data_IF_469756523498
#
_entry.id   IF_469756523498
#
_cell.length_a   1.000
_cell.length_b   1.000
_cell.length_c   1.000
_cell.angle_alpha   90.00
_cell.angle_beta   90.00
_cell.angle_gamma   90.00
#
_symmetry.space_group_name_H-M   'P 1'
#
loop_
_entity.id
_entity.type
_entity.pdbx_description
1 polymer ?
#
# COMPACT_ATOMS: atom_id res chain seq x y z
N UNK A 1 16.44 2.76 -8.29
CA UNK A 1 15.52 2.54 -6.68
C UNK A 1 15.82 3.76 -5.63
N UNK A 2 14.32 3.84 -5.83
CA UNK A 2 13.78 4.70 -4.72
C UNK A 2 14.30 4.43 -3.11
N UNK A 3 15.48 4.90 -2.71
CA UNK A 3 15.63 5.14 -1.54
C UNK A 3 14.69 5.51 -0.54
N UNK A 4 14.06 4.92 0.56
CA UNK A 4 13.26 5.63 1.56
C UNK A 4 14.54 5.55 2.45
N UNK A 5 14.91 7.42 2.84
CA UNK A 5 15.43 7.34 3.88
C UNK A 5 15.08 7.35 5.55
N UNK A 6 15.21 6.40 6.39
CA UNK A 6 14.59 5.91 7.03
C UNK A 6 15.10 6.26 8.66
N UNK A 7 14.94 6.93 9.53
CA UNK A 7 15.61 7.17 11.08
C UNK A 7 14.81 5.80 11.56
N UNK A 8 15.61 5.01 11.62
CA UNK A 8 15.68 3.96 12.37
C UNK A 8 16.27 3.65 13.47
N UNK A 9 16.52 4.11 14.26
CA UNK A 9 17.33 4.93 15.17
C UNK A 9 17.83 3.21 16.21
N UNK A 10 17.13 2.88 15.83
CA UNK A 10 17.35 0.92 16.45
C UNK A 10 17.58 0.01 15.72
N UNK A 11 17.88 -0.14 14.69
CA UNK A 11 17.81 -1.02 14.00
C UNK A 11 17.13 -2.11 13.86
N UNK A 12 15.60 -1.70 14.24
CA UNK A 12 14.41 -2.55 14.77
C UNK A 12 14.28 -3.39 13.36
N UNK A 13 13.95 -2.49 12.38
CA UNK A 13 13.26 -3.41 10.98
C UNK A 13 14.97 -3.88 10.09
N UNK A 14 16.11 -3.74 10.28
CA UNK A 14 17.38 -3.41 9.66
C UNK A 14 18.10 -5.11 10.14
N UNK A 15 18.88 -5.47 9.58
CA UNK A 15 20.07 -5.76 9.85
C UNK A 15 21.12 -5.41 10.41
N UNK A 16 21.97 -5.06 11.56
CA UNK A 16 22.88 -4.56 11.78
C UNK A 16 23.95 -3.99 11.27
N UNK A 17 24.24 -3.02 10.30
CA UNK A 17 25.38 -2.75 10.33
C UNK A 17 24.83 -2.39 8.39
N UNK A 18 23.73 -2.89 8.30
CA UNK A 18 22.63 -3.01 7.01
C UNK A 18 21.73 -2.07 6.89
N UNK A 19 21.56 -1.64 5.18
CA UNK A 19 19.93 -1.17 5.06
C UNK A 19 19.03 -2.92 4.29
N UNK A 20 19.26 -3.78 4.24
CA UNK A 20 18.28 -4.83 4.56
C UNK A 20 17.65 -5.06 5.44
N UNK A 21 16.25 -5.19 5.19
CA UNK A 21 15.08 -5.77 6.09
C UNK A 21 15.06 -6.88 6.49
N UNK A 22 15.05 -7.22 8.01
CA UNK A 22 14.90 -8.26 8.33
C UNK A 22 13.85 -9.37 7.74
N UNK A 23 13.93 -10.36 7.57
CA UNK A 23 13.11 -11.09 6.90
C UNK A 23 13.18 -12.52 7.42
N UNK A 24 11.84 -13.48 6.95
CA UNK A 24 12.15 -14.59 7.77
C UNK A 24 12.83 -16.12 7.24
N UNK A 25 13.53 -15.40 5.97
CA UNK A 25 14.39 -16.32 4.63
C UNK A 25 15.78 -16.10 5.52
N UNK A 26 15.96 -14.82 6.21
CA UNK A 26 17.23 -14.50 6.65
C UNK A 26 18.44 -14.72 5.51
N UNK A 27 17.19 -13.95 4.50
CA UNK A 27 18.55 -12.69 3.45
C UNK A 27 18.88 -11.95 3.67
N UNK A 28 20.42 -11.32 3.54
CA UNK A 28 20.92 -10.68 4.09
C UNK A 28 21.27 -9.74 2.54
N UNK A 29 21.39 -10.10 1.36
CA UNK A 29 21.62 -9.35 0.04
C UNK A 29 20.34 -8.88 -0.13
N UNK A 30 20.72 -7.34 -0.39
CA UNK A 30 19.12 -6.53 -1.30
C UNK A 30 18.69 -7.03 -2.46
N UNK A 31 19.27 -7.52 -3.52
CA UNK A 31 19.26 -8.00 -4.37
C UNK A 31 18.33 -9.08 -4.67
N UNK A 32 18.53 -9.92 -3.31
CA UNK A 32 17.98 -11.42 -3.43
C UNK A 32 17.25 -11.37 -2.94
N UNK A 33 16.80 -10.10 -1.86
CA UNK A 33 15.24 -9.96 -1.06
C UNK A 33 14.60 -9.57 -1.54
N UNK A 34 14.78 -9.12 -2.69
CA UNK A 34 13.76 -8.21 -3.49
C UNK A 34 13.40 -9.49 -4.73
N UNK A 35 14.15 -10.11 -5.48
CA UNK A 35 14.05 -11.22 -6.08
C UNK A 35 12.94 -12.30 -5.59
N UNK A 36 13.35 -12.40 -3.94
CA UNK A 36 12.20 -13.70 -3.26
C UNK A 36 10.35 -12.57 -3.02
N UNK A 37 11.02 -11.49 -2.70
CA UNK A 37 9.84 -11.00 -2.29
C UNK A 37 9.07 -10.67 -3.48
N UNK A 38 9.16 -10.24 -4.80
CA UNK A 38 8.81 -10.00 -5.72
C UNK A 38 7.97 -11.42 -6.49
N UNK A 39 8.37 -12.65 -6.19
CA UNK A 39 8.39 -14.65 -6.25
C UNK A 39 7.25 -14.22 -5.15
N UNK A 40 7.20 -14.30 -3.75
CA UNK A 40 6.49 -14.87 -3.00
C UNK A 40 5.03 -13.77 -3.02
N UNK A 41 4.79 -12.58 -3.25
CA UNK A 41 4.06 -11.85 -3.20
C UNK A 41 3.31 -11.86 -4.42
N UNK A 42 3.88 -12.26 -5.96
CA UNK A 42 2.98 -12.47 -6.82
C UNK A 42 2.12 -13.48 -6.83
N UNK A 43 2.69 -14.71 -6.32
CA UNK A 43 1.62 -16.25 -5.99
C UNK A 43 0.36 -15.11 -5.04
N UNK A 44 1.04 -14.36 -4.05
CA UNK A 44 -0.10 -13.80 -2.97
C UNK A 44 -1.45 -12.86 -3.92
N UNK A 45 -0.58 -12.22 -4.83
CA UNK A 45 -1.45 -11.37 -6.09
C UNK A 45 -2.48 -12.06 -6.37
N UNK A 46 -2.17 -13.54 -7.01
CA UNK A 46 -3.15 -14.28 -7.74
C UNK A 46 -4.34 -14.89 -7.20
N UNK A 47 -3.57 -15.20 -5.66
CA UNK A 47 -4.84 -15.94 -4.76
C UNK A 47 -5.89 -14.73 -4.21
N UNK A 48 -5.45 -13.50 -3.74
CA UNK A 48 -5.92 -12.31 -3.84
C UNK A 48 -7.14 -11.97 -4.34
N UNK A 49 -6.32 -12.37 -6.16
CA UNK A 49 -7.36 -11.98 -7.57
C UNK A 49 -7.91 -13.16 -7.13
N UNK A 50 -8.28 -14.11 -7.39
CA UNK A 50 -9.60 -15.04 -7.16
C UNK A 50 -10.10 -14.38 -6.02
N UNK A 51 -10.12 -13.96 -5.01
CA UNK A 51 -10.51 -14.29 -3.67
C UNK A 51 -10.00 -12.76 -3.00
N UNK A 52 -10.72 -11.44 -3.39
CA UNK A 52 -10.59 -10.45 -2.75
C UNK A 52 -11.26 -10.16 -1.55
N UNK A 53 -10.62 -9.24 -0.93
CA UNK A 53 -10.64 -8.67 0.73
C UNK A 53 -11.58 -7.47 0.62
N UNK A 54 -12.89 -7.94 1.26
CA UNK A 54 -13.78 -6.78 1.17
C UNK A 54 -13.37 -5.90 2.29
N UNK A 55 -12.83 -4.96 1.52
CA UNK A 55 -12.41 -3.36 2.59
C UNK A 55 -13.66 -2.13 3.24
N UNK A 56 -13.61 -2.87 4.59
CA UNK A 56 -14.69 -2.12 5.11
C UNK A 56 -14.06 -0.66 6.15
N UNK A 57 -12.71 -1.88 6.83
CA UNK A 57 -11.86 -0.85 7.72
C UNK A 57 -10.59 -0.40 7.49
N UNK A 58 -9.79 -0.04 8.08
CA UNK A 58 -8.15 -0.19 8.61
C UNK A 58 -7.82 -1.35 8.48
N UNK A 59 -8.43 -1.99 9.49
CA UNK A 59 -7.77 -3.26 9.30
C UNK A 59 -7.56 -4.07 8.39
N UNK A 60 -8.96 -4.27 7.40
CA UNK A 60 -8.67 -4.58 6.17
C UNK A 60 -7.57 -4.28 5.27
N UNK A 61 -7.30 -3.11 5.75
CA UNK A 61 -5.76 -2.69 4.62
C UNK A 61 -4.56 -3.62 5.36
N UNK A 62 -4.64 -3.48 6.84
CA UNK A 62 -3.61 -4.18 7.64
C UNK A 62 -3.83 -6.02 7.22
N UNK A 63 -4.59 -6.58 6.67
CA UNK A 63 -4.84 -7.96 6.26
C UNK A 63 -4.17 -7.91 4.65
N UNK A 64 -4.59 -7.09 4.33
CA UNK A 64 -4.19 -6.96 2.91
C UNK A 64 -2.64 -7.46 2.99
N UNK A 65 -2.12 -6.45 3.83
CA UNK A 65 -0.97 -6.17 3.80
C UNK A 65 -0.08 -7.33 4.44
N UNK A 66 -0.69 -7.86 5.85
CA UNK A 66 0.15 -9.09 5.53
C UNK A 66 -0.35 -10.26 4.77
N UNK A 67 -1.19 -10.38 4.48
CA UNK A 67 -1.45 -11.49 3.07
C UNK A 67 -0.45 -11.48 1.98
N UNK A 68 0.08 -10.57 1.66
CA UNK A 68 0.90 -10.13 0.52
C UNK A 68 2.02 -10.36 1.21
N UNK A 69 2.36 -9.65 2.33
CA UNK A 69 4.05 -10.17 3.10
C UNK A 69 4.41 -11.17 4.21
N UNK A 70 3.19 -11.77 4.44
CA UNK A 70 3.54 -12.94 5.96
C UNK A 70 4.53 -13.86 5.72
N UNK A 71 4.89 -14.06 4.27
CA UNK A 71 6.01 -15.31 4.29
C UNK A 71 7.78 -14.72 4.21
N UNK A 72 7.70 -12.90 4.55
CA UNK A 72 8.96 -12.76 4.31
C UNK A 72 9.04 -11.38 5.39
N UNK A 73 8.05 -10.92 5.96
CA UNK A 73 8.65 -9.75 7.08
C UNK A 73 7.33 -10.50 8.27
N UNK A 74 8.56 -10.20 9.15
CA UNK A 74 7.13 -10.71 10.40
C UNK A 74 5.96 -9.46 10.86
N UNK A 75 6.93 -8.26 10.51
CA UNK A 75 5.81 -7.25 10.75
C UNK A 75 4.75 -7.17 9.31
N UNK A 76 4.91 -7.82 9.16
CA UNK A 76 3.39 -7.60 7.96
C UNK A 76 2.19 -7.98 8.78
N UNK A 77 1.44 -6.56 8.18
CA UNK A 77 0.21 -5.87 8.73
C UNK A 77 -0.03 -4.98 10.27
N UNK A 78 1.52 -4.62 10.26
CA UNK A 78 1.74 -4.16 11.76
C UNK A 78 1.93 -2.99 10.85
N UNK A 79 1.58 -1.71 11.79
CA UNK A 79 1.57 -0.31 11.27
C UNK A 79 3.41 -0.20 11.91
N UNK A 80 3.88 0.45 11.02
CA UNK A 80 5.28 1.13 11.73
C UNK A 80 5.65 1.39 12.76
N UNK A 81 6.62 1.26 13.45
CA UNK A 81 7.08 1.88 15.02
C UNK A 81 7.86 2.71 14.76
N UNK A 82 8.09 3.40 13.38
CA UNK A 82 9.56 4.60 13.39
C UNK A 82 8.41 5.28 12.38
N UNK A 83 8.98 7.04 12.37
CA UNK A 83 9.11 8.01 11.80
C UNK A 83 9.77 7.83 10.37
N UNK A 84 8.92 7.80 9.26
CA UNK A 84 9.59 7.46 7.58
C UNK A 84 9.86 8.56 7.01
N UNK A 85 10.47 9.18 6.28
CA UNK A 85 10.60 10.17 5.05
C UNK A 85 10.99 9.38 3.85
N UNK A 86 10.78 10.06 2.37
CA UNK A 86 11.15 9.86 0.97
C UNK A 86 11.79 11.25 0.58
N UNK A 87 13.19 11.03 0.54
CA UNK A 87 14.10 12.06 0.64
C UNK A 87 13.59 13.36 1.52
N UNK A 88 13.50 14.33 1.26
CA UNK A 88 13.17 15.60 2.56
C UNK A 88 11.48 15.50 2.83
N UNK A 89 10.84 15.07 2.59
CA UNK A 89 9.04 15.05 2.57
C UNK A 89 8.68 13.80 3.96
N UNK A 90 8.86 14.44 4.52
CA UNK A 90 8.46 13.54 5.73
C UNK A 90 6.56 12.60 5.68
N UNK A 91 6.51 11.52 6.03
CA UNK A 91 5.33 10.81 6.35
C UNK A 91 4.62 11.28 7.16
N UNK A 92 3.62 10.95 7.24
CA UNK A 92 2.75 11.07 8.37
C UNK A 92 2.96 10.81 9.98
N UNK A 93 3.71 11.50 10.75
CA UNK A 93 4.42 11.27 12.28
C UNK A 93 3.35 10.01 12.59
N UNK A 94 3.51 9.11 13.81
CA UNK A 94 3.44 8.23 14.23
C UNK A 94 2.50 8.47 15.12
N UNK A 95 2.53 9.83 15.76
CA UNK A 95 1.49 10.46 16.82
C UNK A 95 0.17 10.93 16.57
N UNK A 96 0.15 11.00 15.27
CA UNK A 96 -0.85 10.83 14.41
C UNK A 96 -1.58 10.05 13.77
N UNK A 97 -1.10 9.15 13.66
CA UNK A 97 -1.69 7.48 13.55
C UNK A 97 -3.09 7.45 14.08
N UNK A 98 -3.12 7.36 15.57
CA UNK A 98 -4.79 7.25 16.05
C UNK A 98 -6.14 8.15 15.15
N UNK A 99 -5.51 9.40 15.22
CA UNK A 99 -6.71 10.00 14.66
C UNK A 99 -6.36 9.70 12.55
N UNK A 100 -5.18 9.69 12.12
CA UNK A 100 -5.41 9.20 10.61
C UNK A 100 -6.42 7.96 10.37
N UNK A 101 -6.16 6.94 11.08
CA UNK A 101 -7.03 5.36 11.52
C UNK A 101 -8.59 5.87 11.62
N UNK A 102 -8.71 7.00 11.82
CA UNK A 102 -10.49 7.58 12.14
C UNK A 102 -10.67 7.97 11.32
N UNK A 103 -10.24 9.00 10.54
CA UNK A 103 -10.56 9.69 9.10
C UNK A 103 -10.22 8.61 7.92
N UNK A 104 -9.06 7.36 8.00
CA UNK A 104 -9.39 6.26 6.87
C UNK A 104 -10.59 5.51 7.32
N UNK A 105 -11.46 5.76 8.05
CA UNK A 105 -12.20 4.84 8.13
C UNK A 105 -13.47 5.39 7.47
N UNK A 106 -13.49 6.72 7.94
CA UNK A 106 -14.74 7.50 7.27
C UNK A 106 -14.07 7.66 5.41
N UNK A 107 -12.84 7.51 5.04
CA UNK A 107 -13.05 7.55 3.73
C UNK A 107 -13.31 6.10 2.84
N UNK A 108 -12.86 4.91 3.75
CA UNK A 108 -13.05 3.51 3.19
C UNK A 108 -14.99 3.74 3.24
N UNK A 109 -15.60 4.28 4.22
CA UNK A 109 -17.00 4.37 4.61
C UNK A 109 -17.64 5.18 3.26
N UNK A 110 -16.88 6.16 2.87
CA UNK A 110 -17.22 6.98 1.57
C UNK A 110 -16.87 6.43 0.34
N UNK A 111 -16.31 5.68 -0.13
CA UNK A 111 -16.19 4.63 -0.96
C UNK A 111 -16.93 3.23 -1.09
N UNK A 112 -17.24 3.15 0.69
CA UNK A 112 -18.78 1.73 0.52
C UNK A 112 -20.09 2.47 -0.23
N UNK A 113 -19.96 3.28 -0.04
CA UNK A 113 -21.83 4.13 0.07
C UNK A 113 -21.74 4.66 -1.17
N UNK A 114 -20.60 4.65 -2.14
CA UNK A 114 -20.21 5.70 -3.20
C UNK A 114 -21.05 4.86 -4.22
N UNK A 115 -22.45 5.45 -4.88
CA UNK A 115 -23.73 4.67 -5.81
C UNK A 115 -23.19 5.32 -7.24
N UNK A 116 -22.27 6.23 -7.57
CA UNK A 116 -21.92 6.24 -9.33
C UNK A 116 -20.35 6.45 -9.00
N UNK A 117 -20.73 6.21 -10.25
CA UNK A 117 -18.72 6.09 -10.82
C UNK A 117 -18.09 7.24 -10.34
N UNK A 118 -18.54 8.22 -10.90
CA UNK A 118 -18.08 9.93 -10.65
C UNK A 118 -17.68 9.19 -9.35
N UNK A 119 -18.68 9.38 -7.97
CA UNK A 119 -18.69 9.33 -6.66
C UNK A 119 -17.72 8.11 -6.35
N UNK A 120 -17.30 6.89 -6.77
CA UNK A 120 -16.60 5.60 -6.50
C UNK A 120 -14.82 6.56 -6.56
N UNK A 121 -14.82 7.28 -7.81
CA UNK A 121 -13.52 7.41 -8.24
C UNK A 121 -13.11 8.87 -7.62
N UNK A 122 -13.91 9.89 -7.36
CA UNK A 122 -13.82 10.65 -6.48
C UNK A 122 -13.23 9.92 -4.87
N UNK A 123 -13.86 8.93 -4.71
CA UNK A 123 -13.50 8.74 -3.19
C UNK A 123 -12.75 7.62 -2.81
N UNK A 124 -12.19 6.78 -4.04
CA UNK A 124 -11.12 6.18 -4.18
C UNK A 124 -9.39 6.63 -4.30
N UNK A 125 -10.11 8.10 -4.94
CA UNK A 125 -8.88 9.06 -5.31
C UNK A 125 -8.32 9.69 -3.89
N UNK A 126 -9.08 10.23 -2.99
CA UNK A 126 -9.66 10.48 -1.71
C UNK A 126 -8.45 9.43 -0.78
N UNK A 127 -8.93 8.37 -0.63
CA UNK A 127 -9.02 7.23 -0.43
C UNK A 127 -7.07 6.58 -0.09
N UNK A 128 -7.00 6.81 -1.49
CA UNK A 128 -5.30 6.54 -2.01
C UNK A 128 -4.37 7.26 -1.52
N UNK A 129 -4.90 9.21 -2.02
CA UNK A 129 -3.87 10.26 -1.48
C UNK A 129 -3.75 10.21 -0.42
N UNK A 130 -4.66 9.98 0.61
CA UNK A 130 -4.80 9.70 2.47
C UNK A 130 -3.82 8.69 2.81
N UNK A 131 -3.92 7.64 2.15
CA UNK A 131 -3.15 6.13 2.74
C UNK A 131 -1.67 6.48 1.86
N UNK A 132 -1.36 7.29 1.01
CA UNK A 132 -0.06 7.77 0.47
C UNK A 132 0.34 8.45 1.60
N UNK A 133 -0.28 9.23 2.03
CA UNK A 133 0.50 10.51 3.02
C UNK A 133 0.48 9.75 4.39
N UNK A 134 -0.51 9.17 4.94
CA UNK A 134 0.23 8.21 6.06
C UNK A 134 0.85 7.16 6.03
N UNK A 135 1.16 6.20 4.51
CA UNK A 135 2.14 5.46 4.45
C UNK A 135 2.58 4.70 5.25
N UNK A 136 1.12 3.56 5.92
CA UNK A 136 1.31 3.45 7.44
C UNK A 136 2.22 1.68 8.21
N UNK A 137 2.63 1.22 6.77
CA UNK A 137 3.55 0.24 7.10
C UNK A 137 5.06 0.92 6.86
N UNK A 138 5.96 -0.15 7.02
CA UNK A 138 7.42 -0.06 7.09
C UNK A 138 7.93 -0.27 5.77
N UNK A 139 7.34 -0.89 5.01
CA UNK A 139 7.93 -0.97 3.36
C UNK A 139 6.60 -1.46 2.73
N UNK A 140 7.06 -1.38 1.65
CA UNK A 140 5.75 -1.83 0.30
C UNK A 140 4.50 -1.31 0.36
N UNK A 141 4.58 -0.32 0.93
CA UNK A 141 2.94 0.67 0.79
C UNK A 141 2.15 0.87 -0.49
N UNK A 142 3.29 0.75 -1.34
CA UNK A 142 2.21 1.49 -2.95
C UNK A 142 1.89 -0.37 -3.25
N UNK A 143 2.41 -1.55 -2.88
CA UNK A 143 1.75 -2.61 -3.49
C UNK A 143 0.64 -2.66 -2.75
N UNK A 144 0.43 -2.76 -1.72
CA UNK A 144 -0.54 -2.90 -0.81
C UNK A 144 -1.75 -1.54 -1.27
N UNK A 145 -1.84 -0.93 -1.49
CA UNK A 145 -2.39 0.57 -1.92
C UNK A 145 -2.47 0.42 -3.14
N UNK A 146 -2.49 -0.54 -4.04
CA UNK A 146 -2.50 -1.08 -5.22
C UNK A 146 -3.63 -1.95 -5.11
N UNK A 147 -3.48 -3.44 -4.56
CA UNK A 147 -4.27 -4.23 -4.28
C UNK A 147 -5.34 -3.89 -2.84
N UNK A 148 -5.42 -2.80 -2.14
CA UNK A 148 -6.51 -2.17 -1.78
C UNK A 148 -7.61 -1.71 -2.31
N UNK A 149 -7.13 -1.14 -3.70
CA UNK A 149 -7.65 -0.53 -4.81
C UNK A 149 -8.44 -1.31 -5.65
N UNK A 150 -7.45 -2.50 -5.97
CA UNK A 150 -8.31 -3.32 -6.36
C UNK A 150 -9.04 -4.23 -5.75
N UNK A 151 -9.23 -4.57 -4.58
CA UNK A 151 -10.20 -5.07 -4.37
C UNK A 151 -11.11 -4.60 -4.11
N UNK A 152 -10.99 -3.58 -3.58
CA UNK A 152 -12.63 -2.46 -3.85
C UNK A 152 -13.44 -2.60 -4.92
N UNK A 153 -12.40 -1.94 -5.96
CA UNK A 153 -13.25 -2.29 -7.14
C UNK A 153 -13.68 -3.83 -7.84
N UNK A 154 -12.93 -4.88 -7.42
CA UNK A 154 -13.52 -6.25 -7.83
C UNK A 154 -14.54 -6.57 -6.83
N UNK A 155 -14.91 -6.14 -5.45
CA UNK A 155 -15.93 -6.28 -4.67
C UNK A 155 -16.96 -5.27 -5.20
N UNK A 156 -16.92 -4.47 -5.91
CA UNK A 156 -18.20 -3.64 -6.48
C UNK A 156 -18.66 -4.24 -7.66
N UNK A 157 -17.94 -5.56 -8.43
CA UNK A 157 -18.01 -5.47 -9.48
C UNK A 157 -17.23 -4.94 -10.80
N UNK A 158 -16.30 -4.41 -10.57
CA UNK A 158 -15.81 -3.35 -11.82
C UNK A 158 -13.86 -4.56 -11.51
N UNK A 159 -13.59 -4.56 -12.44
CA UNK A 159 -12.13 -4.98 -12.86
C UNK A 159 -11.33 -3.88 -13.66
N UNK A 160 -10.38 -3.74 -12.89
CA UNK A 160 -9.42 -2.54 -13.61
C UNK A 160 -7.85 -2.78 -13.02
N UNK A 161 -7.21 -2.22 -14.32
CA UNK A 161 -6.00 -2.42 -14.58
C UNK A 161 -5.43 -1.46 -13.45
N UNK A 162 -4.56 -1.52 -12.20
CA UNK A 162 -4.03 -0.43 -12.17
C UNK A 162 -2.65 -0.72 -12.42
N UNK A 163 -2.26 0.08 -13.25
CA UNK A 163 -1.22 0.45 -14.33
C UNK A 163 0.25 1.05 -13.04
N UNK A 164 0.84 0.46 -12.45
CA UNK A 164 1.98 0.95 -11.82
C UNK A 164 2.48 2.29 -12.71
N UNK A 165 2.67 3.36 -12.51
CA UNK A 165 3.89 4.14 -13.54
C UNK A 165 5.41 3.85 -12.94
N UNK A 166 6.17 3.05 -14.00
CA UNK A 166 7.43 2.75 -13.91
C UNK A 166 7.93 4.38 -14.46
N UNK A 167 7.29 4.74 -14.69
CA UNK A 167 8.01 6.33 -15.10
C UNK A 167 8.21 7.41 -13.96
N UNK A 168 9.33 7.94 -13.63
CA UNK A 168 9.44 8.48 -12.57
C UNK A 168 8.05 9.66 -12.38
N UNK A 169 8.36 10.53 -13.76
CA UNK A 169 7.18 11.75 -14.47
C UNK A 169 5.93 11.48 -13.17
N UNK A 170 5.47 9.99 -14.13
CA UNK A 170 4.38 9.58 -13.04
C UNK A 170 3.78 9.34 -11.91
N UNK A 171 4.96 9.00 -11.24
CA UNK A 171 4.99 8.59 -10.00
C UNK A 171 5.29 9.93 -8.72
N UNK A 172 6.35 11.09 -9.59
CA UNK A 172 5.67 12.13 -9.00
C UNK A 172 4.41 12.85 -9.42
N UNK A 173 3.86 12.42 -10.15
CA UNK A 173 2.29 13.36 -10.08
C UNK A 173 1.07 12.40 -9.10
N UNK A 174 1.61 11.10 -9.00
CA UNK A 174 0.86 9.98 -8.65
C UNK A 174 0.88 10.72 -7.12
N UNK A 175 2.77 10.84 -6.65
CA UNK A 175 2.73 11.10 -5.31
C UNK A 175 2.42 13.36 -5.02
N UNK A 176 1.93 13.91 -5.67
CA UNK A 176 1.36 15.04 -5.83
C UNK A 176 0.07 14.97 -5.60
N UNK A 177 -0.86 14.19 -5.73
CA UNK A 177 -2.30 14.03 -5.55
C UNK A 177 -3.03 14.49 -6.78
N UNK A 178 -2.34 14.25 -8.08
CA UNK A 178 -2.93 14.65 -9.00
C UNK A 178 -3.40 13.77 -10.18
N UNK A 179 -4.97 13.18 -9.91
CA UNK A 179 -5.58 12.61 -11.21
C UNK A 179 -4.68 11.39 -12.07
N UNK A 180 -3.95 10.81 -11.04
CA UNK A 180 -3.43 9.37 -11.72
C UNK A 180 -3.98 7.85 -12.09
N UNK A 181 -5.31 8.24 -11.89
CA UNK A 181 -6.18 6.79 -12.05
C UNK A 181 -6.40 7.22 -13.78
N UNK A 182 -5.98 6.61 -14.47
CA UNK A 182 -6.96 6.72 -16.27
C UNK A 182 -8.24 5.73 -15.98
N UNK A 183 -9.63 5.88 -14.93
CA UNK A 183 -10.23 5.13 -14.68
C UNK A 183 -10.91 4.89 -16.63
N UNK A 184 -10.49 5.03 -17.67
CA UNK A 184 -10.78 5.01 -18.85
C UNK A 184 -11.06 3.57 -18.88
N UNK A 185 -10.08 2.99 -18.04
CA UNK A 185 -10.21 1.19 -18.30
C UNK A 185 -10.87 0.29 -17.13
N UNK A 186 -11.63 1.33 -16.43
CA UNK A 186 -12.69 0.65 -15.29
C UNK A 186 -13.73 -0.06 -16.16
N UNK A 187 -13.89 -1.59 -16.13
CA UNK A 187 -15.05 -2.59 -16.75
C UNK A 187 -15.50 -2.75 -16.35
N UNK A 188 -17.24 -3.04 -15.85
CA UNK A 188 -18.02 -3.73 -15.22
C UNK A 188 -17.59 -4.96 -15.58
N UNK A 189 -17.04 -5.81 -14.80
CA UNK A 189 -17.40 -7.14 -14.91
C UNK A 189 -18.48 -7.78 -15.11
N UNK A 190 -19.52 -7.91 -16.40
CA UNK A 190 -20.61 -9.03 -16.66
C UNK A 190 -20.90 -9.93 -15.99
#
# INVERSE_FOLDING_TARGET
>A
MNHYYYIDLDNYYVYSGSNVLRNKLDIKDAQRLEEAEHLLVSIRLTELYDKPVQVKTIKDICQIHKYLFQDIYDWAGEFRKVNIKKENKPFLPLQAFEQASLYMEQLIHNVTIADSKELLIHALAQLLDNLNYMHPFREVNGRTQKEVIRSILRYKGFDAEINSPEDEEIYDLYMQGTNLFRFDSIKKVV
#
